data_IF_818596543333
#
_entry.id   IF_818596543333
#
_cell.length_a   1.000
_cell.length_b   1.000
_cell.length_c   1.000
_cell.angle_alpha   90.00
_cell.angle_beta   90.00
_cell.angle_gamma   90.00
#
_symmetry.space_group_name_H-M   'P 1'
#
loop_
_entity.id
_entity.type
_entity.pdbx_description
1 polymer ?
#
# COMPACT_ATOMS: atom_id res chain seq x y z
N UNK A 1 8.72 -15.05 -4.54
CA UNK A 1 8.48 -15.58 -3.07
C UNK A 1 7.74 -15.01 -2.24
N UNK A 2 6.89 -16.02 -1.49
CA UNK A 2 5.87 -14.81 -0.81
C UNK A 2 6.63 -13.94 0.65
N UNK A 3 6.61 -12.82 0.73
CA UNK A 3 7.62 -12.02 1.92
C UNK A 3 7.22 -12.40 3.03
N UNK A 4 5.48 -12.94 3.43
CA UNK A 4 5.17 -13.55 4.61
C UNK A 4 4.88 -15.03 4.79
N UNK A 5 5.84 -15.38 5.56
CA UNK A 5 5.15 -17.08 5.62
C UNK A 5 4.15 -17.04 6.02
N UNK A 6 2.89 -18.89 5.94
CA UNK A 6 1.93 -19.05 6.31
C UNK A 6 1.84 -18.57 7.93
N UNK A 7 2.98 -19.36 8.26
CA UNK A 7 2.59 -19.47 9.91
C UNK A 7 3.13 -18.19 10.71
N UNK A 8 3.54 -17.27 10.08
CA UNK A 8 3.53 -15.70 10.54
C UNK A 8 2.72 -15.05 10.54
N UNK A 9 1.55 -15.25 9.18
CA UNK A 9 0.30 -14.74 9.18
C UNK A 9 -0.77 -15.74 9.73
N UNK A 10 -0.78 -16.50 10.48
CA UNK A 10 -1.92 -17.45 11.20
C UNK A 10 -1.39 -16.77 12.61
N UNK A 11 -0.25 -16.48 13.13
CA UNK A 11 -0.10 -16.33 14.20
C UNK A 11 -1.00 -15.14 14.49
N UNK A 12 -0.41 -13.69 13.57
CA UNK A 12 -0.86 -12.77 13.23
C UNK A 12 -2.07 -12.68 13.32
N UNK A 13 -3.40 -13.42 12.43
CA UNK A 13 -4.61 -13.82 12.33
C UNK A 13 -5.13 -14.72 13.90
N UNK A 14 -4.30 -15.16 14.54
CA UNK A 14 -4.32 -16.36 15.47
C UNK A 14 -5.49 -17.41 14.86
N UNK A 15 -5.03 -17.86 14.04
CA UNK A 15 -5.54 -19.28 13.27
C UNK A 15 -4.40 -20.19 13.55
N UNK A 16 -5.51 -21.31 14.45
CA UNK A 16 -4.73 -22.55 15.20
C UNK A 16 -4.77 -23.89 14.00
N UNK A 17 -5.63 -23.33 13.53
CA UNK A 17 -6.22 -24.92 12.67
C UNK A 17 -5.64 -24.60 11.11
N UNK A 18 -5.37 -25.59 10.23
CA UNK A 18 -4.98 -25.80 8.96
C UNK A 18 -5.41 -25.80 7.70
N UNK A 19 -6.96 -26.43 7.90
CA UNK A 19 -7.53 -26.53 6.50
C UNK A 19 -7.92 -25.20 5.84
N UNK A 20 -7.57 -24.13 6.23
CA UNK A 20 -7.71 -22.79 5.45
C UNK A 20 -6.29 -22.72 5.05
N UNK A 21 -5.31 -23.14 4.99
CA UNK A 21 -3.77 -23.09 4.92
C UNK A 21 -3.46 -22.85 3.29
N UNK A 22 -4.54 -23.48 2.27
CA UNK A 22 -4.46 -23.19 0.72
C UNK A 22 -4.97 -21.81 0.49
N UNK A 23 -5.88 -21.11 1.07
CA UNK A 23 -6.36 -20.37 0.52
C UNK A 23 -5.69 -18.86 1.25
N UNK A 24 -5.28 -19.22 2.89
CA UNK A 24 -4.47 -18.41 3.64
C UNK A 24 -3.59 -17.89 2.45
N UNK A 25 -2.07 -18.53 2.15
CA UNK A 25 -1.29 -18.42 1.09
C UNK A 25 -1.39 -18.02 -0.11
N UNK A 26 -3.05 -18.09 -0.76
CA UNK A 26 -3.71 -17.38 -1.57
C UNK A 26 -3.86 -16.14 -1.68
N UNK A 27 -4.50 -15.69 -0.25
CA UNK A 27 -4.52 -13.68 -0.20
C UNK A 27 -3.19 -13.39 -0.09
N UNK A 28 -2.09 -13.86 0.81
CA UNK A 28 -0.82 -13.33 1.09
C UNK A 28 0.08 -13.35 -0.49
N UNK A 29 -0.07 -14.19 -1.28
CA UNK A 29 0.11 -13.75 -2.85
C UNK A 29 -0.63 -12.97 -3.38
N UNK A 30 -1.92 -12.68 -3.40
CA UNK A 30 -3.06 -12.02 -4.23
C UNK A 30 -2.46 -10.23 -3.03
N UNK A 31 -2.02 -10.34 -2.31
CA UNK A 31 -1.91 -8.70 -1.44
C UNK A 31 -0.43 -8.50 -1.86
N UNK A 32 0.62 -9.39 -1.82
CA UNK A 32 1.85 -8.58 -2.32
C UNK A 32 1.40 -8.01 -3.84
N UNK A 33 1.30 -9.26 -4.61
CA UNK A 33 1.46 -9.02 -6.01
C UNK A 33 0.22 -7.72 -6.09
N UNK A 34 -0.57 -7.03 -5.28
CA UNK A 34 -1.58 -5.76 -5.33
C UNK A 34 -0.75 -4.38 -4.72
N UNK A 35 0.07 -4.84 -3.89
CA UNK A 35 1.15 -3.37 -3.56
C UNK A 35 2.01 -3.51 -4.41
N UNK A 36 2.85 -4.70 -5.01
CA UNK A 36 3.55 -4.48 -6.29
C UNK A 36 3.06 -3.41 -7.20
N UNK A 37 1.53 -4.06 -8.08
CA UNK A 37 0.73 -3.13 -8.68
C UNK A 37 0.65 -1.97 -8.14
N UNK A 38 0.51 -1.55 -7.31
CA UNK A 38 0.40 0.23 -6.48
C UNK A 38 1.53 0.79 -6.34
N UNK A 39 2.46 -0.06 -5.92
CA UNK A 39 4.24 0.38 -5.98
C UNK A 39 4.65 0.91 -7.64
N UNK A 40 4.22 -0.23 -8.27
CA UNK A 40 4.71 -0.16 -9.76
C UNK A 40 6.54 -0.88 -10.14
N UNK A 41 6.47 -1.95 -8.52
CA UNK A 41 7.94 -2.34 -9.07
C UNK A 41 7.95 -3.58 -8.40
N UNK A 42 8.81 -5.00 -8.07
CA UNK A 42 8.71 -5.64 -7.66
C UNK A 42 9.41 -5.65 -6.37
N UNK A 43 8.86 -5.83 -5.19
CA UNK A 43 9.22 -5.84 -3.86
C UNK A 43 10.85 -6.48 -3.50
N UNK A 44 10.86 -7.37 -4.03
CA UNK A 44 11.77 -9.02 -4.73
C UNK A 44 13.23 -8.15 -5.00
N UNK A 45 12.77 -7.20 -6.57
CA UNK A 45 14.06 -6.57 -6.80
C UNK A 45 14.63 -5.51 -5.98
N UNK A 46 13.93 -5.10 -5.93
CA UNK A 46 13.71 -3.43 -5.06
C UNK A 46 14.49 -3.48 -3.43
N UNK A 47 14.32 -4.58 -3.03
CA UNK A 47 14.94 -4.65 -1.61
C UNK A 47 15.53 -5.95 -1.25
N UNK A 48 16.81 -5.79 -0.72
CA UNK A 48 17.08 -7.08 -0.20
C UNK A 48 17.04 -7.46 0.70
N UNK A 49 16.37 -6.85 1.54
CA UNK A 49 16.03 -6.53 3.42
C UNK A 49 14.36 -6.01 3.03
N UNK A 50 13.43 -6.47 2.85
CA UNK A 50 12.20 -5.90 2.74
C UNK A 50 11.95 -5.14 4.25
N UNK A 51 11.43 -3.86 4.30
CA UNK A 51 11.26 -3.15 4.96
C UNK A 51 9.82 -3.74 5.86
N UNK A 52 9.93 -3.28 7.19
CA UNK A 52 8.96 -4.30 8.45
C UNK A 52 7.74 -3.28 7.84
N UNK A 53 7.67 -1.84 7.56
CA UNK A 53 6.16 -1.16 6.51
C UNK A 53 5.36 -1.97 5.28
N UNK A 54 6.17 -2.76 4.30
CA UNK A 54 5.73 -3.72 3.60
C UNK A 54 5.39 -4.55 3.75
N UNK A 55 5.62 -5.59 5.24
CA UNK A 55 5.37 -6.83 5.54
C UNK A 55 4.26 -6.89 6.55
N UNK A 56 4.06 -5.64 6.98
CA UNK A 56 2.93 -5.05 7.75
C UNK A 56 1.58 -4.72 7.00
N UNK A 57 1.78 -4.26 6.03
CA UNK A 57 0.79 -4.51 4.87
C UNK A 57 0.49 -5.09 4.02
N UNK A 58 1.18 -6.16 3.53
CA UNK A 58 0.75 -7.48 3.44
C UNK A 58 0.06 -7.84 4.37
N UNK A 59 0.02 -8.31 5.97
CA UNK A 59 -0.47 -8.98 6.59
C UNK A 59 -1.55 -8.51 6.64
N UNK A 60 -1.30 -7.10 6.87
CA UNK A 60 -3.27 -6.32 7.26
C UNK A 60 -4.16 -6.82 5.65
N UNK A 61 -3.35 -6.35 4.65
CA UNK A 61 -4.15 -6.77 3.46
C UNK A 61 -4.85 -8.07 3.11
N UNK A 62 -3.73 -9.29 3.97
CA UNK A 62 -4.36 -10.83 3.66
C UNK A 62 -5.37 -10.92 4.29
N UNK A 63 -4.98 -10.49 5.48
CA UNK A 63 -6.15 -10.70 6.75
C UNK A 63 -7.21 -10.43 6.88
N UNK A 64 -7.47 -8.42 6.27
CA UNK A 64 -8.57 -8.27 5.80
C UNK A 64 -9.32 -9.13 4.46
N UNK A 65 -8.81 -9.37 3.24
CA UNK A 65 -9.29 -10.43 2.75
C UNK A 65 -9.50 -11.67 2.99
N UNK A 66 -9.26 -12.54 4.13
CA UNK A 66 -9.81 -13.40 4.68
C UNK A 66 -10.82 -13.79 5.06
N UNK A 67 -10.69 -12.15 6.34
CA UNK A 67 -12.15 -12.28 6.95
C UNK A 67 -13.16 -11.70 6.28
N UNK A 68 -12.77 -10.90 4.97
CA UNK A 68 -13.84 -10.61 4.40
C UNK A 68 -14.26 -11.07 2.95
N UNK A 69 -14.90 -12.91 2.74
CA UNK A 69 -15.19 -13.10 1.47
C UNK A 69 -15.98 -13.15 0.20
N UNK A 70 -16.58 -12.14 1.02
CA UNK A 70 -17.47 -11.09 -0.34
C UNK A 70 -16.81 -9.64 -0.42
N UNK A 71 -17.23 -9.14 -1.57
CA UNK A 71 -16.87 -7.64 -1.77
C UNK A 71 -17.54 -6.94 -0.71
N UNK A 72 -16.87 -5.89 -0.06
CA UNK A 72 -17.40 -5.32 1.11
C UNK A 72 -17.00 -3.72 0.66
N UNK A 73 -17.79 -2.94 0.91
CA UNK A 73 -18.24 -1.25 0.42
C UNK A 73 -17.81 -1.27 2.12
N UNK A 74 -16.91 -0.17 1.88
CA UNK A 74 -16.17 0.13 3.11
C UNK A 74 -16.73 1.34 3.29
N UNK A 75 -18.02 1.32 4.54
CA UNK A 75 -18.42 2.54 4.96
C UNK A 75 -17.46 2.86 6.31
N UNK A 76 -16.15 3.65 5.73
CA UNK A 76 -14.90 3.71 6.63
C UNK A 76 -15.04 5.01 7.49
N UNK A 77 -15.91 5.21 8.61
CA UNK A 77 -15.88 6.43 9.21
C UNK A 77 -14.57 6.98 9.58
N UNK A 78 -14.09 8.03 8.85
CA UNK A 78 -12.73 8.64 8.66
C UNK A 78 -11.35 7.69 8.56
N UNK A 79 -10.29 8.88 8.08
CA UNK A 79 -9.15 7.75 7.92
C UNK A 79 -8.06 7.63 9.47
N UNK A 80 -8.31 6.40 9.44
CA UNK A 80 -7.49 5.92 10.48
C UNK A 80 -5.49 6.19 10.33
N UNK A 81 -5.66 6.80 11.49
CA UNK A 81 -3.88 7.39 11.23
C UNK A 81 -2.82 6.32 11.46
N UNK A 82 -3.46 4.94 11.33
CA UNK A 82 -2.28 3.31 11.51
C UNK A 82 -2.92 2.64 10.16
N UNK A 83 -4.04 2.99 9.61
CA UNK A 83 -4.19 2.14 8.18
C UNK A 83 -3.11 1.95 7.47
N UNK A 84 -3.54 0.93 6.49
CA UNK A 84 -2.50 0.56 5.79
C UNK A 84 -2.06 1.78 4.78
N UNK A 85 -2.55 2.44 4.57
CA UNK A 85 -1.80 3.81 3.22
C UNK A 85 -1.64 4.86 3.82
N UNK A 86 -0.97 4.71 5.51
CA UNK A 86 -0.43 5.41 6.32
C UNK A 86 1.27 4.72 5.96
N UNK A 87 1.26 3.37 6.06
CA UNK A 87 2.29 2.93 6.27
C UNK A 87 3.16 3.19 4.83
N UNK A 88 2.90 3.04 4.04
CA UNK A 88 3.35 3.12 2.56
C UNK A 88 4.19 4.61 2.54
N UNK A 89 3.64 6.18 3.19
CA UNK A 89 4.28 7.10 3.50
C UNK A 89 5.41 6.91 4.19
N UNK A 90 5.83 6.64 5.02
CA UNK A 90 7.32 6.35 5.29
C UNK A 90 8.26 5.83 4.74
N UNK A 91 7.95 5.06 3.73
CA UNK A 91 8.77 4.24 2.81
C UNK A 91 9.00 5.11 1.35
N UNK A 92 8.02 6.01 1.36
CA UNK A 92 8.28 7.11 -0.04
C UNK A 92 9.42 7.59 -0.70
N UNK A 93 10.51 7.32 -1.12
CA UNK A 93 10.90 8.94 -1.28
C UNK A 93 10.22 9.57 -1.95
N UNK A 94 9.91 10.73 -1.91
CA UNK A 94 9.58 11.70 -2.68
C UNK A 94 10.34 12.15 -3.62
N UNK A 95 10.30 11.67 -4.72
CA UNK A 95 10.97 12.36 -6.17
C UNK A 95 10.72 13.35 -5.82
N UNK A 96 10.92 14.41 -5.07
CA UNK A 96 10.75 15.85 -5.14
C UNK A 96 11.04 16.69 -7.00
N UNK A 97 10.20 15.99 -7.40
CA UNK A 97 10.11 17.15 -8.78
C UNK A 97 9.41 18.53 -8.83
N UNK A 98 10.29 19.42 -8.50
CA UNK A 98 9.75 20.76 -8.01
C UNK A 98 8.94 21.11 -9.20
N UNK A 99 7.63 20.21 -9.33
CA UNK A 99 6.49 21.30 -9.65
C UNK A 99 5.90 22.19 -8.41
N UNK A 100 7.20 23.07 -8.61
CA UNK A 100 6.51 24.48 -7.55
C UNK A 100 4.85 24.96 -8.59
N UNK A 101 3.31 25.47 -8.23
CA UNK A 101 2.64 25.97 -8.83
C UNK A 101 3.65 27.31 -9.62
N UNK A 102 4.21 27.70 -10.78
CA UNK A 102 4.23 29.08 -11.46
C UNK A 102 3.27 29.59 -11.29
N UNK A 103 3.70 30.86 -10.53
CA UNK A 103 2.51 31.52 -10.01
C UNK A 103 3.05 31.81 -11.03
N UNK A 104 0.95 32.56 -12.04
CA UNK A 104 0.77 33.09 -13.22
C UNK A 104 1.62 34.51 -13.39
N UNK A 105 2.62 34.41 -14.09
CA UNK A 105 3.21 36.78 -14.05
C UNK A 105 2.06 37.18 -14.47
N UNK A 106 2.14 38.48 -13.61
CA UNK A 106 1.12 39.67 -14.09
C UNK A 106 1.45 39.68 -15.29
N UNK A 107 0.54 40.15 -16.25
CA UNK A 107 -0.06 40.16 -17.51
C UNK A 107 0.65 41.81 -17.30
N UNK A 108 1.84 42.62 -17.78
CA UNK A 108 2.48 43.32 -17.82
C UNK A 108 2.06 43.91 -19.58
N UNK A 109 0.65 44.50 -19.67
CA UNK A 109 0.40 44.71 -21.45
C UNK A 109 0.11 46.23 -21.02
N UNK A 110 0.39 47.17 -20.58
CA UNK A 110 0.04 48.78 -20.33
C UNK A 110 0.81 49.27 -21.13
N UNK A 111 0.02 49.19 -22.93
CA UNK A 111 0.50 50.20 -23.98
C UNK A 111 -0.95 50.80 -24.04
N UNK A 112 -0.83 51.90 -23.83
CA UNK A 112 -1.88 53.28 -24.13
C UNK A 112 -0.90 53.47 -25.59
N UNK A 113 -1.97 53.74 -26.46
CA UNK A 113 -1.70 55.17 -27.46
C UNK A 113 -3.06 54.54 -28.61
N UNK A 114 -2.85 55.82 -29.05
CA UNK A 114 -3.08 57.21 -29.19
C UNK A 114 -3.95 58.00 -28.73
#
# INVERSE_FOLDING_TARGET
MAIVSLDDQKAHMRVDFNDDDAQIQAQIDGAQAHLEQLLGYTIEEEFEVVPTDLVQAVMQLAANWYENREATSGDVPGVLPLGIGTLFASGGTTRSDGSEPRPCAPHEGARRHP
#
